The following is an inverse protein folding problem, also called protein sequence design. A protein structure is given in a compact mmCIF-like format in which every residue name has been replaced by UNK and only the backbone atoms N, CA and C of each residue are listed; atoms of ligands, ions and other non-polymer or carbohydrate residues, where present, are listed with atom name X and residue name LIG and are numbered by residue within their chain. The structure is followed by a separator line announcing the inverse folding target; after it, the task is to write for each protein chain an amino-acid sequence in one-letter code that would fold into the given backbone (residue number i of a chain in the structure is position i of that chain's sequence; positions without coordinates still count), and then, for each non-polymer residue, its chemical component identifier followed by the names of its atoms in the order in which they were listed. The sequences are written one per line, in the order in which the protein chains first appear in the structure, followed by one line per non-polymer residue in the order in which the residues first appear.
data_IF_270286396006
#
_entry.id   IF_270286396006
#
_cell.length_a   1.000
_cell.length_b   1.000
_cell.length_c   1.000
_cell.angle_alpha   90.00
_cell.angle_beta   90.00
_cell.angle_gamma   90.00
#
_symmetry.space_group_name_H-M   'P 1'
#
loop_
_entity.id
_entity.type
_entity.pdbx_description
1 polymer ?
#
# COMPACT_ATOMS: atom_id res chain seq x y z
N UNK A 1 -17.28 14.97 31.65
CA UNK A 1 -16.21 14.33 31.44
C UNK A 1 -16.65 13.13 30.10
N UNK A 2 -18.18 12.95 29.82
CA UNK A 2 -18.11 12.28 28.86
C UNK A 2 -18.47 13.31 27.26
N UNK A 3 -18.64 14.70 27.65
CA UNK A 3 -18.61 15.54 26.55
C UNK A 3 -17.28 16.19 26.19
N UNK A 4 -16.16 16.04 26.97
CA UNK A 4 -15.15 16.14 26.63
C UNK A 4 -14.32 14.92 26.06
N UNK A 5 -14.29 13.38 26.48
CA UNK A 5 -14.07 12.77 25.46
C UNK A 5 -14.55 12.64 24.39
N UNK A 6 -16.18 12.62 24.46
CA UNK A 6 -16.48 12.66 23.08
C UNK A 6 -16.04 13.65 21.88
N UNK A 7 -15.82 14.91 22.11
CA UNK A 7 -15.22 16.08 21.60
C UNK A 7 -13.69 15.60 21.45
N UNK A 8 -12.57 14.95 22.24
CA UNK A 8 -11.72 14.78 21.93
C UNK A 8 -11.55 13.61 21.09
N UNK A 9 -12.67 12.64 20.79
CA UNK A 9 -12.39 11.46 20.11
C UNK A 9 -13.02 11.95 18.85
N UNK A 10 -13.81 12.87 18.54
CA UNK A 10 -14.54 13.37 17.14
C UNK A 10 -13.06 14.28 16.56
N UNK A 11 -11.96 14.97 17.48
CA UNK A 11 -11.07 16.13 16.79
C UNK A 11 -10.34 14.75 16.23
N UNK A 12 -9.66 13.62 17.46
CA UNK A 12 -8.93 12.59 17.05
C UNK A 12 -9.41 11.88 15.83
N UNK A 13 -10.14 11.45 15.55
CA UNK A 13 -10.99 11.14 14.32
C UNK A 13 -10.75 11.78 12.94
N UNK A 14 -11.26 12.94 13.16
CA UNK A 14 -11.27 14.04 12.09
C UNK A 14 -9.60 14.13 11.88
N UNK A 15 -8.71 13.86 12.20
CA UNK A 15 -7.41 14.34 12.46
C UNK A 15 -6.89 13.09 11.59
N UNK A 16 -7.18 11.82 11.93
CA UNK A 16 -6.73 10.87 11.37
C UNK A 16 -7.79 10.10 10.52
N UNK A 17 -8.46 10.64 9.61
CA UNK A 17 -9.82 10.33 8.86
C UNK A 17 -9.03 10.66 7.42
N UNK A 18 -7.88 11.92 7.32
CA UNK A 18 -7.10 12.41 6.44
C UNK A 18 -6.22 11.39 5.96
N UNK A 19 -5.01 10.95 7.02
CA UNK A 19 -4.07 10.63 6.07
C UNK A 19 -4.84 9.06 5.88
N UNK A 20 -5.63 8.43 6.63
CA UNK A 20 -6.23 7.13 6.18
C UNK A 20 -7.11 7.26 4.90
N UNK A 21 -7.71 8.51 4.66
CA UNK A 21 -8.55 8.66 3.17
C UNK A 21 -7.28 8.91 2.24
N UNK A 22 -6.30 9.38 2.30
CA UNK A 22 -5.06 9.72 1.34
C UNK A 22 -4.55 7.97 1.30
N UNK A 23 -3.96 7.22 2.08
CA UNK A 23 -3.52 6.08 2.39
C UNK A 23 -4.72 5.18 1.18
N UNK A 24 -5.75 5.18 1.59
CA UNK A 24 -6.82 4.44 1.21
C UNK A 24 -7.21 4.76 -0.60
N UNK A 25 -7.45 5.87 -0.29
CA UNK A 25 -7.82 6.43 -2.23
C UNK A 25 -6.32 6.27 -3.17
N UNK A 26 -5.02 6.59 -2.39
CA UNK A 26 -3.77 6.25 -3.06
C UNK A 26 -3.96 4.54 -3.64
N UNK A 27 -3.80 3.90 -2.45
CA UNK A 27 -4.14 2.53 -2.55
C UNK A 27 -5.01 1.49 -3.53
N UNK A 28 -6.26 2.58 -3.88
CA UNK A 28 -7.47 2.27 -4.35
C UNK A 28 -6.69 2.49 -5.79
N UNK A 29 -6.79 3.79 -6.20
CA UNK A 29 -6.06 3.86 -7.19
C UNK A 29 -5.09 3.42 -7.80
N UNK A 30 -3.53 3.01 -6.93
CA UNK A 30 -2.72 2.38 -7.32
C UNK A 30 -3.39 0.91 -8.09
N UNK A 31 -4.50 0.54 -7.16
CA UNK A 31 -4.84 -1.31 -7.69
C UNK A 31 -5.69 -0.96 -9.13
N UNK A 32 -6.20 0.23 -9.32
CA UNK A 32 -6.99 0.19 -9.93
C UNK A 32 -6.89 0.37 -11.51
N UNK A 33 -7.30 -0.93 -12.93
CA UNK A 33 -6.78 -1.13 -14.04
C UNK A 33 -6.70 0.33 -14.52
N UNK A 34 -5.53 0.65 -15.08
CA UNK A 34 -4.98 1.41 -16.49
C UNK A 34 -5.14 3.13 -15.57
N UNK A 35 -5.39 2.87 -13.89
CA UNK A 35 -4.98 4.11 -13.54
C UNK A 35 -3.65 4.62 -13.23
N UNK A 36 -2.76 3.92 -12.83
CA UNK A 36 -1.30 4.24 -12.53
C UNK A 36 -0.72 3.61 -13.43
N UNK A 37 -1.00 2.66 -13.43
CA UNK A 37 0.14 1.62 -14.19
C UNK A 37 -0.48 0.82 -15.86
N UNK A 38 -0.76 1.36 -16.69
CA UNK A 38 -1.60 1.28 -18.16
C UNK A 38 -1.28 -0.09 -18.77
N UNK A 39 -0.87 -1.21 -17.96
CA UNK A 39 -0.82 -2.31 -18.95
C UNK A 39 -1.95 -3.40 -19.06
N UNK A 40 -2.10 -3.46 -20.18
CA UNK A 40 -2.91 -4.46 -20.72
C UNK A 40 -2.29 -5.93 -20.37
N UNK A 41 -3.47 -6.66 -19.47
CA UNK A 41 -2.75 -7.97 -19.15
C UNK A 41 -2.94 -8.97 -20.92
N UNK A 42 -1.06 -9.13 -21.30
CA UNK A 42 -1.46 -9.55 -22.62
C UNK A 42 -1.09 -10.95 -22.05
N UNK A 43 -1.44 -12.25 -22.74
CA UNK A 43 -0.91 -13.60 -22.60
C UNK A 43 0.49 -13.68 -23.24
N UNK A 44 1.80 -14.31 -22.69
CA UNK A 44 2.94 -14.45 -23.23
C UNK A 44 3.04 -15.74 -23.87
N UNK A 45 3.16 -15.55 -25.34
CA UNK A 45 3.04 -16.75 -25.86
C UNK A 45 4.66 -17.34 -25.89
N UNK A 46 4.58 -18.80 -25.51
CA UNK A 46 5.87 -19.46 -25.29
C UNK A 46 6.60 -19.44 -26.29
N UNK A 47 6.21 -19.46 -27.92
CA UNK A 47 7.37 -19.24 -28.84
C UNK A 47 7.53 -18.11 -29.15
N UNK A 48 7.38 -16.53 -28.27
CA UNK A 48 8.19 -15.79 -28.30
C UNK A 48 9.74 -15.57 -27.25
N UNK A 49 9.59 -16.55 -26.87
CA UNK A 49 10.81 -16.73 -25.33
C UNK A 49 12.17 -17.33 -26.15
N UNK A 50 12.95 -16.40 -26.68
CA UNK A 50 14.22 -17.22 -27.15
C UNK A 50 15.37 -17.26 -26.25
N UNK A 51 15.01 -16.37 -25.08
CA UNK A 51 16.20 -16.39 -24.10
C UNK A 51 15.45 -16.66 -22.73
N UNK A 52 16.44 -17.48 -22.13
CA UNK A 52 16.04 -18.77 -20.72
C UNK A 52 16.48 -17.97 -19.90
N UNK A 53 15.25 -17.94 -18.50
CA UNK A 53 15.98 -17.50 -17.40
C UNK A 53 17.24 -17.72 -16.92
N UNK A 54 17.79 -18.57 -17.03
CA UNK A 54 19.43 -18.77 -16.59
C UNK A 54 19.79 -17.47 -17.10
N UNK A 55 19.97 -17.88 -18.73
CA UNK A 55 20.64 -16.59 -19.65
C UNK A 55 20.10 -15.20 -19.56
N UNK A 56 19.35 -14.76 -18.90
CA UNK A 56 18.67 -13.38 -18.68
C UNK A 56 19.37 -12.89 -17.57
N UNK A 57 19.56 -14.02 -16.88
CA UNK A 57 20.12 -13.47 -15.07
C UNK A 57 21.84 -13.65 -15.56
N UNK A 58 22.44 -14.16 -16.10
CA UNK A 58 23.72 -13.77 -16.99
C UNK A 58 23.65 -12.83 -17.53
N UNK A 59 22.94 -12.14 -18.55
CA UNK A 59 22.86 -11.16 -19.01
C UNK A 59 23.02 -9.83 -18.68
N UNK A 60 22.19 -9.72 -17.22
CA UNK A 60 21.85 -8.92 -16.36
C UNK A 60 23.35 -8.80 -15.84
N UNK A 61 23.77 -9.77 -14.89
CA UNK A 61 25.26 -9.99 -14.43
C UNK A 61 26.26 -9.13 -15.21
N UNK A 62 26.33 -9.64 -16.61
CA UNK A 62 27.37 -9.11 -17.84
C UNK A 62 27.10 -7.52 -17.93
N UNK A 63 25.83 -7.15 -17.73
CA UNK A 63 25.44 -5.83 -17.82
C UNK A 63 25.74 -4.88 -17.01
N UNK A 64 25.59 -5.60 -15.68
CA UNK A 64 26.04 -4.65 -14.44
C UNK A 64 27.60 -4.77 -14.21
N UNK A 65 28.51 -5.81 -14.89
CA UNK A 65 29.81 -5.84 -14.49
C UNK A 65 30.51 -6.39 -13.09
N UNK A 66 29.08 -7.12 -12.83
CA UNK A 66 28.91 -7.90 -11.26
C UNK A 66 27.89 -8.59 -11.22
N UNK A 67 27.96 -9.82 -9.95
CA UNK A 67 27.25 -10.47 -9.74
C UNK A 67 26.42 -9.97 -9.44
N UNK A 68 24.77 -9.72 -9.59
CA UNK A 68 23.71 -8.94 -9.16
C UNK A 68 23.01 -9.94 -7.75
N UNK A 69 22.34 -9.39 -6.89
CA UNK A 69 21.84 -10.01 -6.19
C UNK A 69 20.57 -10.22 -6.29
N UNK A 70 19.91 -10.75 -7.34
CA UNK A 70 18.93 -10.86 -7.95
C UNK A 70 18.24 -11.92 -7.00
N UNK A 71 16.95 -11.18 -6.33
CA UNK A 71 15.94 -11.87 -5.05
C UNK A 71 14.65 -12.02 -6.25
N UNK A 72 14.87 -11.48 -7.36
CA UNK A 72 12.95 -11.88 -8.33
C UNK A 72 13.06 -11.73 -9.73
N UNK A 73 13.20 -12.80 -10.05
CA UNK A 73 12.78 -12.79 -11.72
C UNK A 73 11.88 -13.22 -12.16
N UNK A 74 11.01 -12.05 -12.99
CA UNK A 74 9.71 -12.29 -13.41
C UNK A 74 9.60 -11.65 -14.79
N UNK A 75 8.76 -12.60 -15.17
CA UNK A 75 8.31 -12.53 -17.14
C UNK A 75 6.95 -11.71 -17.10
N UNK A 76 7.01 -10.63 -17.88
CA UNK A 76 5.85 -10.25 -18.01
C UNK A 76 6.10 -8.78 -18.92
N UNK A 77 4.97 -8.67 -19.92
CA UNK A 77 4.84 -7.72 -20.70
C UNK A 77 4.78 -6.66 -20.84
N UNK A 78 6.19 -5.60 -21.52
CA UNK A 78 6.05 -4.37 -21.52
C UNK A 78 5.95 -3.55 -22.72
N UNK A 79 5.21 -3.08 -23.22
CA UNK A 79 5.39 -2.49 -25.03
C UNK A 79 4.66 -3.35 -25.58
N UNK A 80 3.92 -4.31 -25.57
CA UNK A 80 3.87 -5.39 -26.45
C UNK A 80 5.20 -6.38 -26.65
N UNK A 81 6.06 -6.69 -25.63
CA UNK A 81 6.88 -7.48 -25.76
C UNK A 81 7.66 -8.01 -24.00
N UNK A 82 7.58 -9.38 -24.05
CA UNK A 82 7.87 -9.82 -23.33
C UNK A 82 9.39 -9.39 -22.55
N UNK A 83 9.47 -9.67 -22.02
CA UNK A 83 10.33 -9.22 -20.82
C UNK A 83 10.86 -9.71 -19.50
N UNK A 84 11.88 -10.00 -19.72
CA UNK A 84 12.48 -10.55 -17.75
C UNK A 84 13.03 -8.79 -17.11
N UNK A 85 12.02 -9.33 -15.88
CA UNK A 85 12.71 -8.03 -14.95
C UNK A 85 13.16 -8.74 -13.63
N UNK A 86 14.77 -8.41 -13.72
CA UNK A 86 15.39 -8.94 -12.39
C UNK A 86 15.74 -7.64 -11.94
N UNK A 87 15.45 -8.23 -10.35
CA UNK A 87 15.19 -7.09 -9.52
C UNK A 87 16.21 -7.64 -8.10
N UNK A 88 17.53 -6.90 -7.83
CA UNK A 88 18.34 -6.57 -7.11
C UNK A 88 17.61 -6.83 -5.41
N UNK A 89 17.98 -7.17 -4.55
CA UNK A 89 18.19 -6.69 -2.95
C UNK A 89 18.23 -5.45 -2.57
N UNK A 90 16.55 -5.08 -2.00
CA UNK A 90 16.26 -3.93 -1.65
C UNK A 90 15.43 -3.47 -3.10
N UNK A 91 15.73 -3.66 -4.56
CA UNK A 91 14.98 -3.57 -4.99
C UNK A 91 15.82 -2.07 -5.86
N UNK A 92 16.87 -1.69 -5.33
CA UNK A 92 17.40 -0.36 -6.23
C UNK A 92 18.16 -0.94 -7.62
N UNK A 93 18.61 -1.91 -7.85
CA UNK A 93 18.68 -2.84 -9.06
C UNK A 93 17.67 -3.45 -9.74
N UNK A 94 17.14 -2.75 -10.93
CA UNK A 94 16.10 -3.21 -11.83
C UNK A 94 16.65 -3.34 -13.03
N UNK A 95 16.70 -4.41 -13.54
CA UNK A 95 16.95 -4.69 -15.20
C UNK A 95 15.91 -5.50 -15.91
N UNK A 96 15.81 -4.99 -17.45
CA UNK A 96 14.73 -5.44 -18.18
C UNK A 96 15.90 -6.33 -19.28
N UNK A 97 15.36 -7.68 -19.37
CA UNK A 97 16.19 -8.22 -20.07
C UNK A 97 14.92 -8.40 -21.26
N UNK A 98 15.03 -7.93 -22.57
CA UNK A 98 14.21 -8.50 -23.95
C UNK A 98 13.66 -9.90 -23.45
N UNK A 99 12.71 -10.71 -23.97
CA UNK A 99 12.82 -12.20 -23.56
C UNK A 99 13.11 -13.09 -25.51
N UNK A 100 12.86 -12.30 -26.14
CA UNK A 100 13.28 -11.93 -27.90
C UNK A 100 14.43 -12.03 -28.62
N UNK A 101 15.23 -10.69 -27.74
CA UNK A 101 16.34 -10.56 -28.03
C UNK A 101 17.70 -11.00 -26.96
N UNK A 102 16.85 -10.49 -25.70
CA UNK A 102 17.93 -10.77 -24.91
C UNK A 102 18.81 -9.23 -24.75
N UNK A 103 18.42 -8.46 -25.36
CA UNK A 103 18.92 -6.99 -25.34
C UNK A 103 18.35 -6.77 -23.35
N UNK A 104 20.00 -5.66 -23.01
CA UNK A 104 19.39 -5.30 -21.48
C UNK A 104 19.38 -4.03 -21.57
N UNK A 105 18.11 -3.82 -20.34
CA UNK A 105 18.16 -2.13 -20.44
C UNK A 105 17.93 -1.78 -19.17
N UNK A 106 18.27 -0.61 -18.80
CA UNK A 106 17.87 -0.31 -17.57
C UNK A 106 16.48 -0.06 -16.83
N UNK A 107 16.05 0.02 -16.07
CA UNK A 107 14.02 -0.24 -15.92
C UNK A 107 14.11 1.48 -15.79
N UNK A 108 13.39 1.44 -16.70
CA UNK A 108 12.96 3.40 -16.69
C UNK A 108 12.43 3.43 -15.84
N UNK A 109 12.48 5.12 -14.96
CA UNK A 109 12.08 6.02 -13.90
C UNK A 109 10.68 5.45 -14.12
N UNK A 110 9.41 5.54 -12.96
CA UNK A 110 8.27 5.55 -12.80
C UNK A 110 8.05 6.94 -13.41
N UNK A 111 6.80 6.82 -14.17
CA UNK A 111 6.18 8.04 -14.42
C UNK A 111 5.85 9.33 -13.37
N UNK A 112 5.96 10.27 -13.26
CA UNK A 112 5.69 11.11 -12.61
C UNK A 112 4.54 11.25 -11.80
N UNK A 113 3.17 10.95 -11.92
CA UNK A 113 2.05 10.40 -11.68
C UNK A 113 2.30 8.99 -10.59
N UNK A 114 2.83 8.09 -10.98
CA UNK A 114 2.81 6.74 -10.84
C UNK A 114 4.23 6.93 -9.71
N UNK A 115 5.36 8.02 -9.61
CA UNK A 115 5.97 8.20 -8.46
C UNK A 115 5.78 9.02 -7.64
N UNK A 116 4.60 9.71 -7.94
CA UNK A 116 4.01 10.52 -6.69
C UNK A 116 3.06 9.44 -5.96
N UNK A 117 1.94 8.48 -6.38
CA UNK A 117 1.46 7.83 -5.48
C UNK A 117 2.24 6.59 -4.82
N UNK A 118 3.21 6.54 -5.49
CA UNK A 118 3.79 5.42 -4.61
C UNK A 118 4.36 6.30 -3.06
N UNK A 119 5.29 7.53 -3.37
CA UNK A 119 5.75 7.83 -2.41
C UNK A 119 4.75 8.43 -1.42
N UNK A 120 3.39 9.34 -1.72
CA UNK A 120 2.06 9.27 -1.20
C UNK A 120 1.81 8.03 -0.12
N UNK A 121 1.83 6.87 -0.88
CA UNK A 121 0.86 5.80 -0.05
C UNK A 121 1.98 5.18 0.71
N UNK A 122 3.37 5.32 0.55
CA UNK A 122 4.57 4.89 1.70
C UNK A 122 5.02 5.53 2.49
N UNK A 123 4.38 6.99 1.99
CA UNK A 123 5.26 8.00 2.93
C UNK A 123 6.70 8.27 2.78
N UNK A 124 7.38 7.80 1.59
CA UNK A 124 8.49 7.92 1.10
C UNK A 124 9.05 9.50 1.28
N UNK A 125 8.11 10.54 0.63
CA UNK A 125 8.38 11.58 0.68
C UNK A 125 8.81 12.53 1.87
N UNK A 126 8.53 12.06 3.06
CA UNK A 126 8.75 11.94 4.03
C UNK A 126 10.41 11.86 4.77
N UNK A 127 10.80 11.35 4.45
CA UNK A 127 12.51 10.83 4.50
C UNK A 127 13.07 10.14 5.69
N UNK A 128 13.54 11.32 6.31
CA UNK A 128 14.17 10.64 7.86
C UNK A 128 12.60 10.83 8.65
N UNK A 129 11.66 11.30 8.84
CA UNK A 129 10.09 11.74 9.51
C UNK A 129 9.67 10.33 8.90
N UNK A 130 9.61 9.82 7.73
CA UNK A 130 8.53 8.82 7.57
C UNK A 130 8.16 7.40 8.92
N UNK A 131 9.38 7.51 9.33
CA UNK A 131 8.99 6.62 10.68
C UNK A 131 8.12 6.83 11.78
N UNK A 132 8.86 8.34 12.15
CA UNK A 132 8.42 9.20 13.21
C UNK A 132 6.67 9.34 12.83
N UNK A 133 6.65 9.96 11.78
CA UNK A 133 5.00 9.71 11.62
C UNK A 133 4.41 8.87 11.11
N UNK A 134 4.44 7.91 10.90
CA UNK A 134 4.06 6.28 10.61
C UNK A 134 3.43 5.98 12.29
N UNK A 135 5.21 6.13 13.41
CA UNK A 135 4.68 6.12 14.82
C UNK A 135 3.04 6.86 15.39
N UNK A 136 3.66 7.86 15.09
CA UNK A 136 2.66 9.23 15.42
C UNK A 136 1.53 8.76 15.47
N UNK A 137 0.85 8.77 14.29
CA UNK A 137 -0.41 8.52 13.28
C UNK A 137 -0.73 7.19 13.65
N UNK A 138 0.00 6.30 13.30
CA UNK A 138 -0.50 5.05 14.07
C UNK A 138 -1.21 5.04 15.84
N UNK A 139 -0.35 5.90 16.58
CA UNK A 139 -0.35 5.67 18.41
C UNK A 139 -1.91 6.86 18.16
N UNK A 140 -1.79 7.47 17.09
CA UNK A 140 -3.07 8.72 17.14
C UNK A 140 -4.30 7.67 16.84
N UNK A 141 -4.03 7.08 15.85
CA UNK A 141 -5.60 5.92 15.04
C UNK A 141 -5.71 5.15 16.66
N UNK A 142 -4.64 4.52 17.08
CA UNK A 142 -4.84 3.66 18.34
C UNK A 142 -5.55 4.00 19.35
N UNK A 143 -5.19 5.63 19.94
CA UNK A 143 -6.08 6.32 20.74
C UNK A 143 -7.70 6.70 20.50
N UNK A 144 -7.76 6.64 18.90
CA UNK A 144 -9.19 6.98 18.19
C UNK A 144 -9.97 5.85 18.29
N UNK A 145 -9.47 4.63 18.01
CA UNK A 145 -10.25 3.43 18.14
C UNK A 145 -10.27 3.21 19.89
N UNK A 146 -9.71 3.12 20.34
CA UNK A 146 -9.69 2.59 22.05
C UNK A 146 -10.55 3.42 22.87
N UNK A 147 -11.13 5.06 22.48
CA UNK A 147 -12.30 6.41 22.72
C UNK A 147 -13.30 6.09 22.31
N UNK A 148 -13.43 5.34 20.63
CA UNK A 148 -14.54 4.94 20.37
C UNK A 148 -15.19 3.79 21.04
N UNK A 149 -14.45 2.19 21.08
CA UNK A 149 -15.02 1.46 21.85
C UNK A 149 -15.26 1.71 23.21
N UNK A 150 -14.50 2.89 24.10
CA UNK A 150 -15.09 3.43 25.37
C UNK A 150 -16.38 4.05 25.71
N UNK A 151 -16.55 4.61 24.40
CA UNK A 151 -17.76 5.95 24.17
C UNK A 151 -19.07 4.56 23.68
N UNK A 152 -18.35 3.48 23.08
CA UNK A 152 -19.48 2.75 22.26
C UNK A 152 -20.16 1.73 23.56
N UNK A 153 -19.25 1.34 24.59
CA UNK A 153 -19.41 0.69 25.81
C UNK A 153 -20.43 1.07 26.48
N UNK A 154 -19.77 2.38 27.01
CA UNK A 154 -20.65 3.37 28.21
C UNK A 154 -21.57 3.99 27.78
N UNK A 155 -22.12 4.38 26.50
CA UNK A 155 -23.15 4.82 25.88
C UNK A 155 -24.09 3.91 25.88
N UNK A 156 -23.86 2.51 25.48
CA UNK A 156 -24.86 1.28 25.56
C UNK A 156 -24.89 0.38 27.05
N UNK A 157 -24.08 0.44 27.89
CA UNK A 157 -24.51 0.44 29.02
C UNK A 157 -25.33 1.47 30.36
N UNK A 158 -25.56 2.23 29.44
CA UNK A 158 -26.75 3.83 30.05
C UNK A 158 -27.54 3.31 28.90
N UNK A 159 -27.88 2.85 28.54
CA UNK A 159 -29.02 2.71 27.52
C UNK A 159 -29.88 1.46 28.23
N UNK A 160 -29.31 0.27 28.32
CA UNK A 160 -29.58 -1.05 29.04
C UNK A 160 -30.08 -0.48 30.55
N UNK A 161 -29.59 0.16 30.93
CA UNK A 161 -29.76 0.60 32.75
C UNK A 161 -31.73 1.19 32.62
N UNK A 162 -31.51 2.55 31.64
CA UNK A 162 -32.44 3.46 31.45
C UNK A 162 -33.78 1.84 30.99
N UNK A 163 -33.57 1.06 30.02
CA UNK A 163 -34.78 0.14 29.59
C UNK A 163 -35.11 -0.69 30.68
N UNK A 164 -34.26 -1.35 31.69
CA UNK A 164 -34.30 -2.11 33.14
C UNK A 164 -35.26 -0.95 33.78
N UNK A 165 -34.66 -0.47 34.29
CA UNK A 165 -35.32 0.43 35.32
C UNK A 165 -36.94 1.33 34.82
N UNK A 166 -37.16 1.67 33.58
CA UNK A 166 -38.76 2.22 33.13
C UNK A 166 -39.59 0.32 32.87
N UNK A 167 -38.77 -0.59 32.78
CA UNK A 167 -39.75 -1.77 33.49
C UNK A 167 -40.58 -2.18 34.69
N UNK A 168 -39.71 -1.77 35.71
CA UNK A 168 -39.88 -1.38 37.07
C UNK A 168 -41.03 -0.81 37.88
N UNK A 169 -40.91 0.27 36.72
CA UNK A 169 -41.80 1.39 37.52
C UNK A 169 -43.16 1.14 36.30
N UNK A 170 -43.84 -0.02 35.58
CA UNK A 170 -44.74 -0.28 34.63
C UNK A 170 -45.51 -1.58 35.73
N UNK A 171 -44.67 -1.79 36.34
CA UNK A 171 -45.50 -3.29 37.14
C UNK A 171 -45.96 -3.06 38.35
N UNK A 172 -45.51 -1.52 39.40
CA UNK A 172 -46.10 -1.59 40.71
C UNK A 172 -47.21 -0.33 40.80
N UNK A 173 -47.93 0.09 39.71
CA UNK A 173 -49.37 0.61 39.72
C UNK A 173 -50.22 0.25 38.73
#
# INVERSE_FOLDING_TARGET
MRSFIYRTHTWLGLIIAVPVLAWTSSGLLYAWPNAVEGGKIESIAPGRLRVTPGEALQRADNFAGRKLPTTALTLLMRGGRPVYQAVGGMGADSLLINAETGEVTKTPPPGILTRYFRQAHFYFFAGSWQVPLLVAVSALACLSALSGMYLNVTLWRTRLRKTHGSQNIRRDG
#
